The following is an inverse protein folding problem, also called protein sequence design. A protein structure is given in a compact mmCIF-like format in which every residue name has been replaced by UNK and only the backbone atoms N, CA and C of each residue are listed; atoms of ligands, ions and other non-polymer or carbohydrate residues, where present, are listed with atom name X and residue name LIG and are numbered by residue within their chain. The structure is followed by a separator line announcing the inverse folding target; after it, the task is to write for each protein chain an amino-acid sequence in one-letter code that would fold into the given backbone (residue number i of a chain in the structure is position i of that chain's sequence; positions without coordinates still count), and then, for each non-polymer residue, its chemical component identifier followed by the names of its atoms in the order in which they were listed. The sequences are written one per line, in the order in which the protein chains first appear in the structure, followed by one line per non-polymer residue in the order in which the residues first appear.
data_IF_659850862853
#
_entry.id   IF_659850862853
#
_cell.length_a   1.000
_cell.length_b   1.000
_cell.length_c   1.000
_cell.angle_alpha   90.00
_cell.angle_beta   90.00
_cell.angle_gamma   90.00
#
_symmetry.space_group_name_H-M   'P 1'
#
loop_
_entity.id
_entity.type
_entity.pdbx_description
1 polymer ?
#
# COMPACT_ATOMS: atom_id res chain seq x y z
N UNK A 1 23.59 -16.23 -24.91
CA UNK A 1 22.35 -16.95 -25.38
C UNK A 1 21.43 -15.94 -25.59
N UNK A 2 20.57 -16.36 -26.90
CA UNK A 2 19.78 -15.29 -27.34
C UNK A 2 18.64 -15.13 -26.37
N UNK A 3 18.04 -14.11 -26.51
CA UNK A 3 16.82 -13.32 -25.56
C UNK A 3 15.70 -14.28 -25.61
N UNK A 4 15.54 -15.34 -26.64
CA UNK A 4 14.46 -16.37 -27.33
C UNK A 4 14.85 -17.52 -26.69
N UNK A 5 15.75 -17.95 -25.71
CA UNK A 5 15.74 -19.42 -25.47
C UNK A 5 15.28 -18.52 -23.64
N UNK A 6 15.26 -17.42 -23.05
CA UNK A 6 14.89 -17.13 -21.93
C UNK A 6 13.71 -16.46 -21.63
N UNK A 7 13.22 -16.13 -22.44
CA UNK A 7 11.15 -15.80 -22.14
C UNK A 7 10.96 -17.38 -22.50
N UNK A 8 11.34 -18.24 -23.38
CA UNK A 8 10.97 -19.83 -23.98
C UNK A 8 10.85 -20.42 -22.50
N UNK A 9 12.04 -20.09 -21.83
CA UNK A 9 12.20 -21.02 -19.99
C UNK A 9 11.28 -20.40 -19.07
N UNK A 10 10.16 -19.18 -18.83
CA UNK A 10 10.08 -18.62 -18.16
C UNK A 10 8.03 -18.92 -18.76
N UNK A 11 8.27 -18.95 -20.34
CA UNK A 11 6.53 -19.22 -20.37
C UNK A 11 6.14 -20.86 -20.14
N UNK A 12 7.18 -21.57 -20.30
CA UNK A 12 7.23 -23.00 -19.37
C UNK A 12 6.70 -22.92 -18.17
N UNK A 13 7.71 -22.14 -17.00
CA UNK A 13 7.46 -22.46 -15.70
C UNK A 13 6.02 -21.64 -15.99
N UNK A 14 5.85 -20.73 -16.43
CA UNK A 14 4.36 -20.31 -15.80
C UNK A 14 3.14 -21.34 -16.41
N UNK A 15 3.06 -22.13 -17.67
CA UNK A 15 2.72 -23.10 -18.04
C UNK A 15 2.14 -24.01 -17.01
N UNK A 16 3.49 -24.58 -16.10
CA UNK A 16 3.40 -25.41 -15.03
C UNK A 16 2.86 -24.98 -13.96
N UNK A 17 3.00 -23.94 -13.42
CA UNK A 17 2.23 -23.38 -12.24
C UNK A 17 0.77 -23.41 -12.85
N UNK A 18 0.00 -23.09 -13.56
CA UNK A 18 -1.12 -23.12 -13.90
C UNK A 18 -1.75 -24.36 -14.29
N UNK A 19 -0.97 -25.25 -14.72
CA UNK A 19 -1.66 -26.65 -14.92
C UNK A 19 -1.52 -27.16 -13.24
N UNK A 20 -0.56 -26.76 -11.97
CA UNK A 20 -0.39 -27.15 -10.89
C UNK A 20 -1.76 -26.57 -9.99
N UNK A 21 -2.37 -25.52 -10.39
CA UNK A 21 -3.29 -24.83 -10.29
C UNK A 21 -4.75 -25.21 -10.17
N UNK A 22 -4.71 -25.78 -11.55
CA UNK A 22 -6.07 -26.75 -12.19
C UNK A 22 -5.91 -27.91 -11.34
N UNK A 23 -5.01 -28.78 -11.04
CA UNK A 23 -5.07 -30.11 -10.06
C UNK A 23 -5.33 -29.37 -8.67
N UNK A 24 -4.68 -28.54 -7.95
CA UNK A 24 -5.44 -27.79 -6.73
C UNK A 24 -6.44 -27.65 -6.53
N UNK A 25 -6.73 -27.45 -7.33
CA UNK A 25 -8.52 -26.48 -7.53
C UNK A 25 -9.67 -27.83 -7.67
N UNK A 26 -8.96 -28.52 -8.34
CA UNK A 26 -9.64 -29.86 -8.57
C UNK A 26 -9.84 -31.13 -7.56
N UNK A 27 -8.23 -31.11 -6.68
CA UNK A 27 -8.53 -31.37 -5.70
C UNK A 27 -9.37 -30.99 -4.06
N UNK A 28 -9.08 -29.70 -3.86
CA UNK A 28 -10.03 -29.22 -3.12
C UNK A 28 -11.48 -29.39 -3.59
N UNK A 29 -11.84 -28.69 -4.41
CA UNK A 29 -13.18 -28.97 -5.06
C UNK A 29 -13.67 -30.24 -4.96
N UNK A 30 -13.17 -31.36 -4.45
CA UNK A 30 -13.21 -32.73 -4.37
C UNK A 30 -13.72 -33.44 -2.79
N UNK A 31 -13.05 -32.62 -2.44
CA UNK A 31 -12.73 -32.40 -0.86
C UNK A 31 -13.91 -31.53 0.14
N UNK A 32 -14.66 -30.78 -0.57
CA UNK A 32 -16.07 -30.10 -0.47
C UNK A 32 -17.07 -30.84 -0.62
N UNK A 33 -17.59 -32.01 -1.27
CA UNK A 33 -18.70 -33.06 -1.06
C UNK A 33 -18.57 -33.76 -0.39
N UNK A 34 -18.12 -33.88 0.63
CA UNK A 34 -17.56 -34.95 1.60
C UNK A 34 -18.07 -34.94 3.17
N UNK A 35 -18.96 -34.22 3.26
CA UNK A 35 -19.97 -33.73 4.36
C UNK A 35 -21.27 -34.11 4.49
N UNK A 36 -21.94 -34.81 5.41
CA UNK A 36 -23.99 -34.98 5.32
C UNK A 36 -23.84 -34.03 6.78
N UNK A 37 -24.70 -33.42 6.22
CA UNK A 37 -25.81 -32.39 6.74
C UNK A 37 -26.39 -32.87 8.15
N UNK A 38 -26.29 -32.46 9.18
CA UNK A 38 -26.92 -32.54 10.26
C UNK A 38 -27.21 -31.26 11.03
N UNK A 39 -28.61 -31.37 11.26
CA UNK A 39 -29.85 -30.03 11.87
C UNK A 39 -29.39 -30.16 13.29
N UNK A 40 -29.90 -29.75 14.41
CA UNK A 40 -30.36 -29.33 15.54
C UNK A 40 -29.18 -29.89 16.57
N UNK A 41 -29.30 -28.89 18.06
CA UNK A 41 -29.66 -28.25 18.14
C UNK A 41 -29.14 -26.26 18.55
N UNK A 42 -30.11 -25.90 19.07
CA UNK A 42 -30.65 -24.79 20.06
C UNK A 42 -30.18 -24.53 21.33
N UNK A 43 -29.43 -23.89 22.01
CA UNK A 43 -29.38 -23.99 23.39
C UNK A 43 -28.29 -23.09 23.77
N UNK A 44 -28.58 -21.64 24.22
CA UNK A 44 -28.13 -20.73 25.00
C UNK A 44 -26.57 -21.03 25.63
N UNK A 45 -26.13 -20.01 24.75
CA UNK A 45 -25.15 -18.91 25.61
C UNK A 45 -25.24 -17.46 25.83
N UNK A 46 -26.36 -17.65 26.87
CA UNK A 46 -26.13 -15.92 27.60
C UNK A 46 -25.27 -15.51 28.11
N UNK A 47 -25.22 -13.87 28.07
CA UNK A 47 -23.63 -13.15 28.46
C UNK A 47 -22.30 -13.25 27.54
N UNK A 48 -23.41 -12.37 26.28
CA UNK A 48 -21.62 -11.53 25.62
C UNK A 48 -22.10 -10.20 26.91
N UNK A 49 -20.98 -9.75 27.43
CA UNK A 49 -20.86 -8.36 27.59
C UNK A 49 -21.49 -7.51 26.90
N UNK A 50 -22.34 -6.62 27.32
CA UNK A 50 -22.84 -4.96 26.92
C UNK A 50 -21.99 -4.40 26.78
N UNK A 51 -20.65 -3.94 26.32
CA UNK A 51 -19.65 -3.20 26.65
C UNK A 51 -19.08 -2.72 25.32
N UNK A 52 -19.72 -2.18 23.90
CA UNK A 52 -19.18 -1.41 22.64
C UNK A 52 -19.82 -0.79 22.00
N UNK A 53 -20.93 -0.14 22.70
CA UNK A 53 -21.39 1.00 21.61
C UNK A 53 -20.77 2.31 22.24
N UNK A 54 -19.31 1.99 21.80
CA UNK A 54 -18.50 3.41 21.72
C UNK A 54 -19.14 4.19 20.24
N UNK A 55 -19.59 4.97 20.60
CA UNK A 55 -20.12 5.83 19.18
C UNK A 55 -18.76 6.61 18.78
N UNK A 56 -18.33 5.99 17.86
CA UNK A 56 -17.20 6.09 17.62
C UNK A 56 -16.76 7.49 17.09
N UNK A 57 -16.77 9.02 17.87
CA UNK A 57 -16.60 10.36 17.36
C UNK A 57 -15.35 10.51 17.25
N UNK A 58 -14.80 9.58 15.56
CA UNK A 58 -13.93 10.39 15.36
C UNK A 58 -13.73 12.00 15.06
N UNK A 59 -12.97 12.92 15.90
CA UNK A 59 -13.32 13.86 15.31
C UNK A 59 -11.69 14.26 14.74
N UNK A 60 -11.63 14.28 13.68
CA UNK A 60 -10.24 14.86 12.95
C UNK A 60 -10.44 16.61 13.28
N UNK A 61 -9.48 16.82 13.44
CA UNK A 61 -9.22 18.20 13.47
C UNK A 61 -7.77 18.63 12.83
N UNK A 62 -7.89 19.85 12.15
CA UNK A 62 -7.07 20.82 11.57
C UNK A 62 -5.98 21.10 12.37
N UNK A 63 -4.92 21.26 12.78
CA UNK A 63 -3.61 21.48 13.00
C UNK A 63 -2.61 22.34 12.74
N UNK A 64 -2.29 23.17 12.85
CA UNK A 64 -0.91 24.14 12.46
C UNK A 64 0.23 22.90 12.51
N UNK A 65 1.40 22.80 11.13
CA UNK A 65 2.41 21.85 11.64
C UNK A 65 3.33 22.18 12.71
N UNK A 66 3.48 24.03 13.44
CA UNK A 66 4.41 24.45 14.43
C UNK A 66 3.42 23.53 15.72
N UNK A 67 2.20 23.51 15.95
CA UNK A 67 1.64 22.93 17.22
C UNK A 67 1.99 21.18 17.29
N UNK A 68 2.88 20.12 16.42
CA UNK A 68 2.70 19.16 16.35
C UNK A 68 4.56 18.41 16.45
N UNK A 69 4.62 17.55 17.59
CA UNK A 69 5.79 16.91 18.05
C UNK A 69 5.61 15.59 17.88
N UNK A 70 6.72 14.87 17.36
CA UNK A 70 6.81 13.33 17.40
C UNK A 70 6.80 13.27 18.47
N UNK A 71 6.05 12.04 19.27
CA UNK A 71 6.03 11.60 20.80
C UNK A 71 7.14 10.48 20.64
N UNK A 72 7.42 10.00 21.74
CA UNK A 72 8.41 8.73 22.36
C UNK A 72 6.97 7.77 21.77
N UNK A 73 6.16 7.78 22.23
CA UNK A 73 4.73 6.47 22.00
C UNK A 73 4.87 6.10 20.37
N UNK A 74 5.62 6.55 19.60
CA UNK A 74 5.81 6.19 18.14
C UNK A 74 6.43 4.99 17.97
N UNK A 75 6.05 4.03 17.65
CA UNK A 75 6.94 2.70 17.64
C UNK A 75 7.65 2.92 16.64
N UNK A 76 7.86 3.41 15.33
CA UNK A 76 8.22 3.11 14.01
C UNK A 76 9.92 4.21 14.37
N UNK A 77 11.08 3.75 14.76
CA UNK A 77 12.12 4.64 15.20
C UNK A 77 12.82 4.44 13.47
N UNK A 78 12.70 3.49 12.49
CA UNK A 78 13.38 3.53 11.36
C UNK A 78 13.45 4.54 10.83
N UNK A 79 14.47 4.97 10.25
CA UNK A 79 14.27 5.71 8.80
C UNK A 79 13.91 5.59 7.29
N UNK A 80 13.40 5.99 6.76
CA UNK A 80 13.13 5.81 5.18
C UNK A 80 14.48 6.31 4.63
N UNK A 81 14.50 5.68 3.60
CA UNK A 81 15.43 6.09 2.30
C UNK A 81 15.48 7.64 1.88
N UNK A 82 16.41 8.04 1.35
CA UNK A 82 15.93 9.75 0.79
C UNK A 82 15.24 9.71 -0.44
N UNK A 83 14.80 9.07 -1.31
CA UNK A 83 14.37 8.80 -2.28
C UNK A 83 12.75 8.44 -1.93
N UNK A 84 12.47 7.74 -1.14
CA UNK A 84 11.38 7.52 -0.43
C UNK A 84 10.74 8.94 0.41
N UNK A 85 11.73 9.40 0.96
CA UNK A 85 11.33 10.74 1.96
C UNK A 85 10.66 11.63 1.01
N UNK A 86 11.64 12.02 -0.42
CA UNK A 86 11.16 13.19 -1.14
C UNK A 86 9.78 12.71 -1.87
N UNK A 87 9.89 11.24 -2.07
CA UNK A 87 8.40 10.66 -2.92
C UNK A 87 7.46 11.26 -1.76
N UNK A 88 7.86 11.16 -0.44
CA UNK A 88 6.22 11.43 0.57
C UNK A 88 6.42 13.21 0.11
N UNK A 89 7.30 14.17 0.25
CA UNK A 89 7.84 15.49 0.37
C UNK A 89 6.65 15.76 -0.82
N UNK A 90 6.91 15.17 -2.32
CA UNK A 90 6.40 15.58 -3.09
C UNK A 90 4.59 15.22 -3.51
N UNK A 91 4.48 14.41 -2.68
CA UNK A 91 2.88 13.76 -2.52
C UNK A 91 2.52 14.55 -1.76
N UNK A 92 2.98 15.05 -0.74
CA UNK A 92 2.27 16.74 0.06
C UNK A 92 2.48 17.65 -0.72
N UNK A 93 2.99 17.81 -1.37
CA UNK A 93 2.90 19.36 -2.23
C UNK A 93 1.97 19.32 -2.92
N UNK A 94 1.90 18.00 -3.90
CA UNK A 94 0.93 17.84 -4.61
C UNK A 94 -0.40 17.57 -4.10
N UNK A 95 -0.78 17.09 -3.31
CA UNK A 95 -1.84 16.70 -2.51
C UNK A 95 -2.29 16.43 -1.37
N UNK A 96 -1.26 17.61 -0.34
CA UNK A 96 -1.59 17.83 1.04
C UNK A 96 -1.59 16.14 1.74
N UNK A 97 -1.79 16.22 2.91
CA UNK A 97 -1.74 15.03 3.79
C UNK A 97 -3.03 14.25 3.65
N UNK A 98 -2.76 12.96 2.76
CA UNK A 98 -4.08 12.24 2.58
C UNK A 98 -4.21 10.91 3.57
N UNK A 99 -3.59 10.53 4.13
CA UNK A 99 -3.96 9.88 5.69
C UNK A 99 -3.30 11.09 6.61
N UNK A 100 -4.31 11.23 7.72
CA UNK A 100 -4.33 12.03 9.49
C UNK A 100 -3.24 11.53 9.91
N UNK A 101 -2.85 12.52 10.20
CA UNK A 101 -1.97 12.08 12.02
C UNK A 101 -3.18 11.81 12.63
N UNK A 102 -1.86 11.06 13.53
CA UNK A 102 -2.71 10.98 15.16
C UNK A 102 -1.69 10.68 16.43
N UNK A 103 -2.58 12.14 17.65
CA UNK A 103 -1.85 12.44 18.55
C UNK A 103 -2.58 12.14 19.60
N UNK A 104 -1.54 12.64 20.73
CA UNK A 104 -2.25 12.56 22.16
C UNK A 104 -2.75 13.90 22.20
N UNK A 105 -3.49 14.19 23.26
CA UNK A 105 -4.18 15.80 24.08
C UNK A 105 -3.10 16.58 23.76
N UNK A 106 -3.28 17.88 23.98
CA UNK A 106 -2.38 18.76 23.89
C UNK A 106 -1.21 18.79 25.43
N UNK A 107 -0.50 18.76 24.94
CA UNK A 107 0.57 18.87 26.75
C UNK A 107 1.76 19.74 25.95
N UNK A 108 2.16 20.65 27.02
CA UNK A 108 3.80 21.04 27.02
C UNK A 108 3.36 22.00 25.73
N UNK A 109 2.78 22.75 25.09
CA UNK A 109 1.86 23.65 24.34
C UNK A 109 2.48 23.00 22.72
N UNK A 110 1.68 21.37 22.73
CA UNK A 110 2.08 20.85 21.29
C UNK A 110 1.11 19.41 21.36
N UNK A 111 0.45 19.41 20.42
CA UNK A 111 0.55 17.73 20.29
C UNK A 111 1.30 16.66 19.92
N UNK A 112 1.83 15.67 20.84
CA UNK A 112 2.55 14.74 20.64
C UNK A 112 1.80 13.56 19.81
N UNK A 113 2.35 13.43 18.16
CA UNK A 113 1.91 12.70 17.06
C UNK A 113 2.52 11.23 17.53
N UNK A 114 1.62 10.26 17.81
CA UNK A 114 2.12 8.69 18.07
C UNK A 114 2.24 7.80 16.77
N UNK A 115 0.87 8.41 15.51
CA UNK A 115 0.90 8.00 13.99
C UNK A 115 0.82 8.70 13.47
N UNK A 116 2.09 8.35 12.41
CA UNK A 116 2.09 9.46 11.09
C UNK A 116 3.64 10.09 11.06
N UNK A 117 4.90 9.74 12.37
CA UNK A 117 5.62 10.92 12.54
C UNK A 117 6.87 10.51 11.42
N UNK A 118 6.92 9.80 10.45
CA UNK A 118 7.54 10.52 8.77
C UNK A 118 7.04 11.37 8.44
N UNK A 119 5.56 11.55 8.26
CA UNK A 119 4.79 12.38 7.79
C UNK A 119 5.05 13.73 8.31
N UNK A 120 5.30 13.94 9.73
CA UNK A 120 5.51 15.27 10.52
C UNK A 120 6.88 15.92 9.83
N UNK A 121 7.86 14.61 10.04
CA UNK A 121 9.14 14.85 9.72
C UNK A 121 9.49 15.41 8.66
N UNK A 122 8.45 14.95 7.40
CA UNK A 122 8.61 15.37 6.06
C UNK A 122 7.95 17.25 5.87
N UNK A 123 7.02 17.34 6.64
CA UNK A 123 6.02 17.88 7.04
C UNK A 123 7.14 19.35 7.40
N UNK A 124 7.37 19.09 8.60
CA UNK A 124 8.68 20.08 9.34
C UNK A 124 10.21 20.50 8.08
N UNK A 125 10.04 19.10 7.43
CA UNK A 125 11.70 19.25 6.21
C UNK A 125 11.07 20.66 5.35
N UNK A 126 9.66 20.19 4.77
CA UNK A 126 8.84 21.03 3.80
C UNK A 126 9.06 23.01 4.61
N UNK A 127 8.23 23.16 5.64
CA UNK A 127 8.81 24.34 6.57
C UNK A 127 10.11 24.75 6.53
N UNK A 128 11.11 23.97 7.34
CA UNK A 128 12.51 24.49 7.19
C UNK A 128 13.02 24.67 5.85
N UNK A 129 12.58 24.42 4.62
CA UNK A 129 12.70 24.68 3.40
C UNK A 129 12.16 25.75 2.26
N UNK A 130 11.16 26.57 3.72
CA UNK A 130 10.32 27.54 3.01
C UNK A 130 9.08 27.12 2.04
N UNK A 131 9.10 25.73 1.83
CA UNK A 131 8.42 25.40 0.48
C UNK A 131 6.54 25.05 1.13
N UNK A 132 6.13 25.38 2.79
CA UNK A 132 5.47 25.44 3.80
C UNK A 132 5.32 26.32 4.15
N UNK A 133 4.21 26.88 4.78
CA UNK A 133 4.53 28.03 6.39
C UNK A 133 4.59 26.90 7.31
N UNK A 134 4.73 27.32 8.69
CA UNK A 134 4.55 26.39 9.74
C UNK A 134 3.22 26.51 10.22
N UNK A 135 1.94 27.34 9.71
CA UNK A 135 1.29 27.53 10.25
C UNK A 135 0.08 26.41 9.19
N UNK A 136 0.91 25.78 8.51
CA UNK A 136 -0.20 24.54 7.11
C UNK A 136 -0.33 23.88 8.14
N UNK A 137 -1.95 24.27 7.93
CA UNK A 137 -3.06 23.14 8.50
C UNK A 137 -3.16 21.78 8.01
N UNK A 138 -2.99 20.62 8.91
CA UNK A 138 -2.92 19.12 8.83
C UNK A 138 -4.14 18.58 9.53
N UNK A 139 -4.98 17.65 9.03
CA UNK A 139 -5.80 16.76 9.47
C UNK A 139 -5.10 15.61 10.89
N UNK A 140 -5.51 15.87 11.79
CA UNK A 140 -5.36 15.33 12.53
C UNK A 140 -6.38 14.91 13.64
N UNK A 141 -6.01 13.44 13.94
CA UNK A 141 -7.04 12.69 14.81
C UNK A 141 -6.30 12.88 16.57
N UNK A 142 -6.83 13.65 17.33
CA UNK A 142 -7.00 13.78 18.44
C UNK A 142 -7.29 12.50 19.42
N UNK A 143 -6.17 11.60 19.94
CA UNK A 143 -6.96 10.35 21.14
C UNK A 143 -7.59 11.49 22.37
N UNK A 144 -8.94 10.75 22.52
CA UNK A 144 -9.47 11.32 24.43
C UNK A 144 -8.33 10.87 25.51
N UNK A 145 -8.20 11.54 26.44
CA UNK A 145 -7.29 11.07 27.49
C UNK A 145 -6.95 9.16 28.00
N UNK A 146 -8.74 8.92 27.70
CA UNK A 146 -8.95 7.88 28.60
C UNK A 146 -8.19 6.83 27.27
N UNK A 147 -8.16 7.21 25.55
CA UNK A 147 -7.79 6.45 24.46
C UNK A 147 -5.97 6.11 24.55
N UNK A 148 -5.68 7.73 25.45
CA UNK A 148 -4.03 8.05 24.82
C UNK A 148 -3.56 7.27 26.22
N UNK A 149 -4.10 7.06 27.45
CA UNK A 149 -3.76 6.16 28.67
C UNK A 149 -4.19 4.68 28.16
N UNK A 150 -5.20 4.00 27.66
CA UNK A 150 -4.98 2.56 27.42
C UNK A 150 -4.68 2.26 25.92
N UNK A 151 -4.95 2.88 24.98
CA UNK A 151 -4.24 2.17 23.61
C UNK A 151 -3.38 3.42 22.87
N UNK A 152 -2.36 4.13 23.00
CA UNK A 152 -1.73 4.72 22.52
C UNK A 152 -0.97 3.74 21.39
N UNK A 153 0.38 3.63 22.42
CA UNK A 153 0.77 2.17 21.67
C UNK A 153 0.29 1.19 20.69
N UNK A 154 -0.31 0.81 20.90
CA UNK A 154 -1.30 -0.11 19.68
C UNK A 154 -1.97 0.57 19.16
N UNK A 155 -2.67 1.70 19.66
CA UNK A 155 -2.80 2.52 17.89
C UNK A 155 -1.58 2.54 17.07
N UNK A 156 -0.35 2.90 17.38
CA UNK A 156 0.75 3.12 16.47
C UNK A 156 1.09 1.96 15.87
N UNK A 157 1.16 0.71 16.74
CA UNK A 157 2.09 -0.77 16.21
C UNK A 157 0.78 -0.57 15.18
N UNK A 158 -0.77 -0.85 15.55
CA UNK A 158 -1.83 -1.23 14.35
C UNK A 158 -1.70 -0.97 13.41
N UNK A 159 -1.38 0.47 12.69
CA UNK A 159 -0.87 1.70 11.23
C UNK A 159 0.17 0.83 10.90
N UNK A 160 1.15 0.18 11.21
CA UNK A 160 2.18 -0.07 10.67
C UNK A 160 1.60 -1.80 10.35
N UNK A 161 1.54 -2.36 10.83
CA UNK A 161 1.48 -4.05 11.15
C UNK A 161 0.50 -4.21 10.28
N UNK A 162 -0.95 -3.76 9.96
CA UNK A 162 -2.41 -3.83 9.60
C UNK A 162 -2.28 -3.66 8.05
N UNK A 163 -0.97 -2.62 7.39
CA UNK A 163 -0.76 -2.68 6.34
C UNK A 163 -0.32 -3.49 4.98
N UNK A 164 -1.23 -3.34 4.27
CA UNK A 164 -0.66 -4.56 3.13
C UNK A 164 0.17 -3.52 2.02
N UNK A 165 0.80 -4.00 1.41
CA UNK A 165 1.73 -2.89 0.12
C UNK A 165 1.10 -3.34 -0.78
N UNK A 166 0.84 -2.21 -1.67
CA UNK A 166 0.07 -2.59 -2.82
C UNK A 166 1.02 -3.27 -3.71
N UNK A 167 0.82 -3.98 -4.88
CA UNK A 167 1.25 -5.56 -5.65
C UNK A 167 1.52 -4.22 -6.67
N UNK A 168 2.64 -4.39 -7.39
CA UNK A 168 3.84 -3.46 -8.15
C UNK A 168 2.82 -3.61 -9.38
N UNK A 169 1.97 -4.44 -9.94
CA UNK A 169 1.08 -4.37 -11.24
C UNK A 169 0.14 -3.48 -11.17
N UNK A 170 -0.06 -3.28 -9.83
CA UNK A 170 -1.36 -2.36 -9.61
C UNK A 170 -1.11 -0.64 -10.03
N UNK A 171 0.80 -0.66 -9.44
CA UNK A 171 1.22 0.91 -9.39
C UNK A 171 1.19 1.12 -11.15
N UNK A 172 1.79 0.18 -11.80
CA UNK A 172 1.77 -0.19 -12.94
C UNK A 172 0.53 0.44 -13.91
N UNK A 173 -0.24 -0.57 -13.75
CA UNK A 173 -1.55 0.04 -14.38
C UNK A 173 -2.13 1.52 -13.80
N UNK A 174 -2.12 1.76 -12.60
CA UNK A 174 -1.89 3.03 -12.35
C UNK A 174 -1.11 4.40 -12.95
N UNK A 175 -0.35 4.09 -13.04
CA UNK A 175 0.39 4.65 -14.34
C UNK A 175 0.07 5.04 -15.53
N UNK A 176 0.03 3.92 -16.09
CA UNK A 176 -0.73 3.61 -17.42
C UNK A 176 -2.45 4.53 -17.87
N UNK A 177 -2.85 3.86 -16.63
CA UNK A 177 -4.07 5.08 -16.52
C UNK A 177 -4.22 6.19 -16.69
N UNK A 178 -3.10 6.78 -15.43
CA UNK A 178 -3.32 8.46 -15.07
C UNK A 178 -2.87 8.79 -16.72
N UNK A 179 -1.25 8.01 -17.66
CA UNK A 179 -1.38 9.08 -19.01
C UNK A 179 -2.55 9.34 -20.05
N UNK A 180 -3.43 7.75 -19.86
CA UNK A 180 -4.72 7.54 -20.88
C UNK A 180 -5.89 8.85 -20.77
N UNK A 181 -5.95 9.15 -19.30
CA UNK A 181 -6.49 10.01 -18.88
C UNK A 181 -5.87 11.52 -19.07
N UNK A 182 -4.61 11.74 -19.47
CA UNK A 182 -4.28 13.05 -20.02
C UNK A 182 -2.90 13.78 -19.30
N UNK A 183 -2.69 13.03 -18.06
CA UNK A 183 -1.47 13.76 -17.80
C UNK A 183 -0.21 13.19 -17.72
N UNK A 184 0.53 13.82 -18.25
CA UNK A 184 1.67 13.70 -18.74
C UNK A 184 2.82 13.24 -17.75
N UNK A 185 4.04 12.71 -18.55
CA UNK A 185 5.03 12.32 -17.82
C UNK A 185 5.59 12.79 -16.91
N UNK A 186 5.95 13.81 -16.68
CA UNK A 186 6.70 15.23 -16.19
C UNK A 186 5.57 15.41 -15.12
N UNK A 187 4.48 15.70 -15.31
CA UNK A 187 3.75 15.47 -14.29
C UNK A 187 3.42 14.49 -12.85
N UNK A 188 3.13 13.41 -13.70
CA UNK A 188 3.56 12.33 -13.10
C UNK A 188 4.92 12.32 -12.30
N UNK A 189 5.57 11.91 -12.76
CA UNK A 189 7.26 12.10 -12.40
C UNK A 189 7.16 13.01 -11.18
N UNK A 190 7.20 14.76 -11.25
CA UNK A 190 6.86 15.41 -10.68
C UNK A 190 5.99 15.21 -8.72
N UNK A 191 5.09 14.97 -9.18
CA UNK A 191 3.41 14.90 -7.88
C UNK A 191 4.42 13.08 -7.01
N UNK A 192 4.79 12.20 -7.91
CA UNK A 192 5.13 11.10 -6.86
C UNK A 192 6.32 10.82 -6.51
N UNK A 193 7.52 12.35 -6.90
CA UNK A 193 9.18 12.46 -6.44
C UNK A 193 9.53 11.14 -7.14
N UNK A 194 9.29 11.07 -8.30
CA UNK A 194 10.10 9.62 -8.94
C UNK A 194 10.54 10.51 -10.46
N UNK A 195 11.49 9.73 -11.04
CA UNK A 195 12.23 10.40 -12.23
C UNK A 195 11.35 9.86 -12.99
N UNK A 196 11.38 10.54 -14.60
CA UNK A 196 10.50 10.55 -16.00
C UNK A 196 10.97 8.81 -16.47
N UNK A 197 11.77 8.64 -16.15
CA UNK A 197 12.51 7.06 -16.82
C UNK A 197 12.07 6.26 -15.93
N UNK A 198 11.59 6.38 -14.12
CA UNK A 198 10.77 5.50 -13.41
C UNK A 198 9.36 4.87 -14.39
N UNK A 199 8.80 6.53 -14.39
CA UNK A 199 7.77 6.18 -15.14
C UNK A 199 7.31 5.42 -16.21
N UNK A 200 8.51 6.05 -17.22
CA UNK A 200 8.16 5.22 -18.42
C UNK A 200 8.77 3.87 -18.29
N UNK A 201 9.67 2.93 -17.12
CA UNK A 201 10.11 1.65 -16.79
C UNK A 201 8.37 1.29 -16.27
N UNK A 202 8.03 1.66 -15.65
CA UNK A 202 6.21 1.37 -15.16
C UNK A 202 5.46 1.68 -15.92
N UNK A 203 5.62 2.24 -17.17
CA UNK A 203 4.37 1.51 -18.55
C UNK A 203 4.81 1.03 -19.26
N UNK A 204 5.87 0.76 -19.59
CA UNK A 204 6.17 -0.66 -20.27
C UNK A 204 6.32 -1.79 -19.51
N UNK A 205 5.81 -1.93 -18.30
CA UNK A 205 5.92 -3.18 -17.73
C UNK A 205 4.31 -3.22 -17.50
N UNK A 206 3.29 -2.14 -17.64
CA UNK A 206 2.06 -1.94 -17.78
C UNK A 206 1.50 -2.70 -19.20
N UNK A 207 2.54 -2.65 -20.21
CA UNK A 207 2.11 -3.07 -21.37
C UNK A 207 2.32 -4.37 -21.64
N UNK A 208 3.18 -5.58 -20.34
CA UNK A 208 3.27 -6.42 -20.83
C UNK A 208 1.59 -7.34 -20.45
N UNK A 209 1.81 -8.42 -21.50
CA UNK A 209 0.89 -9.01 -21.46
C UNK A 209 -0.12 -9.49 -20.64
N UNK A 210 -1.23 -9.28 -19.76
CA UNK A 210 -1.94 -9.92 -18.77
C UNK A 210 -1.51 -11.18 -18.35
N UNK A 211 -1.60 -12.36 -19.20
CA UNK A 211 -1.14 -13.80 -18.73
C UNK A 211 0.20 -13.57 -18.06
N UNK A 212 1.31 -12.70 -18.21
CA UNK A 212 2.07 -12.68 -17.27
C UNK A 212 2.14 -11.68 -16.26
N UNK A 213 1.56 -10.92 -16.58
CA UNK A 213 1.27 -10.17 -15.02
C UNK A 213 0.68 -10.57 -13.64
N UNK A 214 -1.03 -11.66 -14.47
CA UNK A 214 -1.37 -12.66 -13.57
C UNK A 214 -0.34 -13.78 -12.94
N UNK A 215 0.37 -14.27 -13.96
CA UNK A 215 1.29 -15.40 -13.31
C UNK A 215 2.11 -14.19 -11.89
N UNK A 216 2.54 -13.53 -12.29
CA UNK A 216 3.15 -12.46 -11.45
C UNK A 216 2.38 -11.82 -10.01
N UNK A 217 1.06 -11.50 -10.11
CA UNK A 217 0.24 -11.64 -9.17
C UNK A 217 0.05 -12.59 -8.49
N UNK A 218 -0.16 -13.90 -8.68
CA UNK A 218 -0.08 -15.23 -8.75
C UNK A 218 1.12 -15.57 -7.50
N UNK A 219 2.34 -14.92 -7.94
CA UNK A 219 4.28 -15.58 -7.51
C UNK A 219 4.77 -16.32 -7.77
N UNK A 220 3.49 -16.40 -9.32
CA UNK A 220 4.63 -17.63 -9.83
C UNK A 220 5.45 -16.86 -10.50
N UNK A 221 5.48 -16.01 -10.98
CA UNK A 221 7.12 -15.44 -11.82
C UNK A 221 7.13 -13.89 -11.04
N UNK A 222 8.69 -13.99 -10.73
CA UNK A 222 9.68 -12.44 -9.85
C UNK A 222 9.24 -11.43 -11.20
N UNK A 223 9.19 -10.27 -10.28
CA UNK A 223 9.98 -8.56 -11.08
C UNK A 223 10.92 -8.97 -12.18
N UNK A 224 12.11 -9.81 -11.88
CA UNK A 224 12.88 -9.79 -12.89
C UNK A 224 13.00 -10.36 -14.15
N UNK A 225 11.48 -11.42 -13.99
CA UNK A 225 10.96 -12.19 -14.84
C UNK A 225 9.78 -11.49 -15.75
N UNK A 226 9.33 -10.70 -15.55
CA UNK A 226 8.55 -9.56 -16.00
C UNK A 226 9.12 -8.69 -16.67
N UNK A 227 10.33 -7.95 -16.12
CA UNK A 227 11.05 -7.12 -17.21
C UNK A 227 11.42 -8.07 -18.75
N UNK A 228 12.06 -9.09 -18.04
CA UNK A 228 12.63 -10.08 -19.94
C UNK A 228 11.70 -9.99 -20.96
N UNK A 229 10.01 -9.74 -20.33
CA UNK A 229 8.73 -10.01 -21.45
C UNK A 229 8.51 -8.68 -21.97
N UNK A 230 9.31 -7.11 -21.74
CA UNK A 230 9.26 -6.08 -21.94
C UNK A 230 9.89 -5.97 -23.62
N UNK A 231 10.59 -6.71 -24.01
CA UNK A 231 11.32 -7.11 -25.05
C UNK A 231 10.87 -8.16 -25.87
N UNK A 232 9.77 -8.80 -25.58
CA UNK A 232 9.06 -9.98 -26.18
C UNK A 232 8.14 -9.41 -27.37
N UNK A 233 7.92 -9.52 -28.44
CA UNK A 233 6.33 -9.42 -28.85
C UNK A 233 5.59 -9.83 -27.97
N UNK A 234 4.61 -9.30 -28.43
CA UNK A 234 2.85 -9.05 -27.94
C UNK A 234 2.45 -11.05 -28.14
N UNK A 235 2.56 -11.26 -29.55
CA UNK A 235 1.87 -12.54 -29.52
C UNK A 235 2.74 -13.53 -29.05
N UNK A 236 4.29 -13.15 -28.57
CA UNK A 236 4.91 -14.60 -27.81
C UNK A 236 4.70 -14.13 -26.35
N UNK A 237 4.44 -13.59 -25.76
CA UNK A 237 4.11 -12.76 -24.44
C UNK A 237 2.39 -13.73 -24.42
N UNK A 238 1.59 -13.80 -25.33
CA UNK A 238 0.34 -14.41 -25.32
C UNK A 238 0.37 -16.09 -25.31
N UNK A 239 1.79 -16.29 -25.84
CA UNK A 239 1.74 -17.96 -26.13
C UNK A 239 2.35 -18.47 -24.62
N UNK A 240 2.70 -17.74 -23.49
CA UNK A 240 3.06 -18.13 -22.41
C UNK A 240 1.66 -19.03 -21.65
N UNK A 241 0.19 -18.14 -21.99
CA UNK A 241 -0.83 -18.51 -21.63
C UNK A 241 -1.38 -19.97 -22.01
N UNK A 242 -1.60 -19.91 -23.62
CA UNK A 242 -1.79 -20.85 -24.27
C UNK A 242 -0.40 -21.99 -24.41
N UNK A 243 -0.99 -23.11 -23.80
CA UNK A 243 -0.61 -24.38 -24.84
C UNK A 243 -0.67 -25.34 -23.15
#
# INVERSE_FOLDING_TARGET
MTDTALVGGICVDIRKSMSRFADAYLMNAITQISTPSNRQDATNVSTLDSQATAQNDISIVMLPVSQLVVSDLNVRKSKASKADDESLQASIIAHGIIQNLVALPYDKDAYPVISGGRRLTQLNALVDTGSINSDYLVPVKVLSESEAQSYATEISLTENVTRASMHPVDEFEAYAKMMKDGVNVEAIAQRFGKTQLYVHQRMKLAAVESVVLDAYREGNVSLERVMLFTIASPERQLKCGSE
#
